data_IF_660259452699
#
_entry.id   IF_660259452699
#
_cell.length_a   1.000
_cell.length_b   1.000
_cell.length_c   1.000
_cell.angle_alpha   90.00
_cell.angle_beta   90.00
_cell.angle_gamma   90.00
#
_symmetry.space_group_name_H-M   'P 1'
#
loop_
_entity.id
_entity.type
_entity.pdbx_description
1 polymer ?
#
# COMPACT_ATOMS: atom_id res chain seq x y z
N UNK A 1 0.06 6.83 33.08
CA UNK A 1 -1.06 6.93 32.97
C UNK A 1 -1.74 6.66 31.06
N UNK A 2 -1.12 7.59 30.42
CA UNK A 2 -0.80 7.63 29.12
C UNK A 2 -0.08 6.63 28.33
N UNK A 3 1.13 6.05 28.40
CA UNK A 3 1.41 4.76 28.33
C UNK A 3 0.04 3.53 28.04
N UNK A 4 -0.25 3.70 29.52
CA UNK A 4 -1.52 2.12 29.49
C UNK A 4 -2.70 2.18 29.01
N UNK A 5 -3.30 3.50 28.41
CA UNK A 5 -3.86 4.46 28.02
C UNK A 5 -3.90 4.00 26.29
N UNK A 6 -2.78 4.35 25.63
CA UNK A 6 -2.00 3.98 24.56
C UNK A 6 -2.00 2.73 24.31
N UNK A 7 -1.51 1.42 24.82
CA UNK A 7 -1.27 -0.12 25.13
C UNK A 7 -2.77 -0.28 25.27
N UNK A 8 -3.62 0.53 26.18
CA UNK A 8 -5.42 -0.53 26.08
C UNK A 8 -6.25 -0.22 24.49
N UNK A 9 -6.00 1.31 24.07
CA UNK A 9 -6.16 1.55 22.25
C UNK A 9 -6.18 0.74 22.00
N UNK A 10 -4.53 0.49 21.31
CA UNK A 10 -4.43 -0.78 20.74
C UNK A 10 -4.67 -1.97 20.40
N UNK A 11 -4.73 -2.32 21.88
CA UNK A 11 -5.51 -3.65 22.19
C UNK A 11 -7.30 -4.11 21.80
N UNK A 12 -7.52 -2.54 21.56
CA UNK A 12 -9.07 -2.72 21.31
C UNK A 12 -9.53 -2.20 19.86
N UNK A 13 -8.70 -1.60 19.46
CA UNK A 13 -8.91 -1.35 17.90
C UNK A 13 -8.07 -2.51 16.60
N UNK A 14 -8.40 -3.14 15.94
CA UNK A 14 -8.08 -4.51 15.27
C UNK A 14 -7.12 -3.07 13.89
N UNK A 15 -6.05 -3.98 13.26
CA UNK A 15 -5.57 -3.43 12.21
C UNK A 15 -6.20 -3.95 11.23
N UNK A 16 -6.63 -4.45 10.61
CA UNK A 16 -7.77 -4.55 9.72
C UNK A 16 -9.58 -4.65 10.39
N UNK A 17 -10.05 -3.88 9.32
CA UNK A 17 -11.71 -3.71 10.12
C UNK A 17 -11.78 -5.07 9.58
N UNK A 18 -13.49 -5.26 9.83
CA UNK A 18 -14.12 -6.62 8.96
C UNK A 18 -14.89 -5.65 7.88
N UNK A 19 -14.97 -4.66 7.91
CA UNK A 19 -15.61 -4.12 6.85
C UNK A 19 -14.78 -4.11 5.21
N UNK A 20 -13.31 -4.22 5.17
CA UNK A 20 -12.57 -4.43 4.72
C UNK A 20 -12.35 -5.95 4.11
N UNK A 21 -13.75 -6.46 3.38
CA UNK A 21 -14.29 -7.13 2.59
C UNK A 21 -13.12 -8.04 1.33
N UNK A 22 -12.45 -8.64 1.25
CA UNK A 22 -12.17 -9.16 -0.09
C UNK A 22 -12.60 -10.58 -0.89
N UNK A 23 -12.53 -10.60 -1.76
CA UNK A 23 -13.02 -11.75 -2.96
C UNK A 23 -11.81 -12.72 -2.59
N UNK A 24 -12.31 -14.11 -2.61
CA UNK A 24 -11.45 -15.09 -2.91
C UNK A 24 -10.25 -15.29 -3.89
N UNK A 25 -9.92 -14.91 -4.57
CA UNK A 25 -9.28 -14.98 -5.71
C UNK A 25 -7.85 -13.91 -5.23
N UNK A 26 -8.02 -13.05 -4.19
CA UNK A 26 -7.46 -11.62 -4.24
C UNK A 26 -6.55 -11.67 -2.40
N UNK A 27 -5.65 -11.06 -1.87
CA UNK A 27 -4.81 -11.17 -0.67
C UNK A 27 -5.26 -9.91 -0.17
N UNK A 28 -5.89 -9.53 1.20
CA UNK A 28 -6.20 -8.90 1.58
C UNK A 28 -4.88 -7.79 1.91
N UNK A 29 -5.36 -6.70 1.48
CA UNK A 29 -3.57 -6.24 1.76
C UNK A 29 -3.07 -5.46 3.02
N UNK A 30 -4.20 -5.35 4.37
CA UNK A 30 -3.73 -5.46 5.62
C UNK A 30 -3.46 -6.50 6.17
N UNK A 31 -3.63 -8.08 6.12
CA UNK A 31 -2.91 -8.88 6.39
C UNK A 31 -1.39 -9.11 5.48
N UNK A 32 -1.71 -8.47 4.56
CA UNK A 32 0.32 -8.77 3.80
C UNK A 32 0.95 -7.95 4.14
N UNK A 33 0.56 -6.97 4.58
CA UNK A 33 1.10 -5.75 4.70
C UNK A 33 1.78 -5.99 6.68
N UNK A 34 0.98 -6.74 7.39
CA UNK A 34 1.36 -7.10 8.63
C UNK A 34 2.28 -8.55 8.30
N UNK A 35 2.47 -9.37 7.53
CA UNK A 35 3.47 -10.66 7.11
C UNK A 35 4.74 -9.51 6.15
N UNK A 36 4.35 -8.82 5.75
CA UNK A 36 5.45 -8.18 5.15
C UNK A 36 6.52 -7.66 6.32
N UNK A 37 5.78 -6.26 7.17
CA UNK A 37 6.21 -6.22 8.56
C UNK A 37 7.07 -7.32 9.34
N UNK A 38 6.58 -8.48 9.25
CA UNK A 38 7.57 -9.79 9.97
C UNK A 38 9.03 -10.04 9.37
N UNK A 39 8.63 -9.98 7.68
CA UNK A 39 9.61 -10.68 6.80
C UNK A 39 11.18 -9.10 6.84
N UNK A 40 10.54 -7.94 6.74
CA UNK A 40 11.24 -7.01 6.64
C UNK A 40 12.82 -7.21 7.81
N UNK A 41 13.69 -6.74 7.15
CA UNK A 41 14.99 -6.88 8.03
C UNK A 41 14.86 -5.72 8.53
N UNK A 42 16.00 -5.75 10.31
CA UNK A 42 16.20 -4.18 10.51
C UNK A 42 16.31 -3.01 9.84
N UNK A 43 17.71 -3.44 8.89
CA UNK A 43 17.94 -2.54 7.90
C UNK A 43 17.55 -2.50 6.39
N UNK A 44 16.43 -3.29 6.27
CA UNK A 44 15.81 -2.78 5.51
C UNK A 44 15.26 -1.44 5.08
N UNK A 45 15.42 -0.92 4.20
CA UNK A 45 14.84 0.56 3.49
C UNK A 45 13.20 0.31 2.65
N UNK A 46 12.15 0.81 3.14
CA UNK A 46 10.96 0.46 2.77
C UNK A 46 10.56 2.42 1.93
N UNK A 47 9.91 1.80 0.94
CA UNK A 47 9.65 2.86 -0.30
C UNK A 47 7.48 2.83 -0.22
N UNK A 48 6.87 2.93 0.32
CA UNK A 48 5.53 2.94 0.71
C UNK A 48 4.92 3.63 -0.73
N UNK A 49 5.45 3.84 -1.71
CA UNK A 49 5.13 5.02 -2.54
C UNK A 49 4.37 6.28 -2.08
N UNK A 50 3.46 6.85 -2.39
CA UNK A 50 3.19 8.09 -2.46
C UNK A 50 1.74 8.40 -2.09
N UNK A 51 1.34 7.64 -2.77
CA UNK A 51 -0.28 7.81 -2.70
C UNK A 51 -1.38 6.22 -3.14
N UNK A 52 -2.11 6.39 -3.25
CA UNK A 52 -3.11 5.46 -3.74
C UNK A 52 -3.24 4.52 -2.40
N UNK A 53 -3.99 3.22 -2.59
CA UNK A 53 -4.30 2.01 -1.49
C UNK A 53 -3.17 1.36 -0.95
N UNK A 54 -1.88 1.22 -1.48
CA UNK A 54 -0.25 0.95 -1.18
C UNK A 54 -0.27 1.54 -0.02
N UNK A 55 0.05 2.95 -0.98
CA UNK A 55 0.33 3.84 0.17
C UNK A 55 -0.82 4.02 1.68
N UNK A 56 -1.79 4.12 1.75
CA UNK A 56 -2.81 3.69 2.72
C UNK A 56 -2.29 2.88 3.61
N UNK A 57 -2.22 1.69 3.14
CA UNK A 57 -2.13 0.70 4.16
C UNK A 57 -0.80 0.55 4.64
N UNK A 58 0.29 1.10 3.51
CA UNK A 58 1.55 0.65 4.56
C UNK A 58 1.35 1.50 5.25
N UNK A 59 1.13 2.98 5.34
CA UNK A 59 1.39 3.65 6.43
C UNK A 59 0.06 3.61 7.86
N UNK A 60 -0.88 2.52 7.85
CA UNK A 60 -1.62 2.52 8.66
C UNK A 60 -1.49 0.92 9.19
N UNK A 61 -0.76 -0.32 8.57
CA UNK A 61 -0.37 -1.38 8.64
C UNK A 61 1.29 -1.95 9.16
N UNK A 62 1.95 -1.27 8.69
CA UNK A 62 3.53 -1.61 8.47
C UNK A 62 4.16 -0.96 10.14
N UNK A 63 4.78 -2.27 10.60
CA UNK A 63 4.70 -1.87 11.86
C UNK A 63 6.82 -1.65 11.68
N UNK A 64 6.92 -0.52 11.55
CA UNK A 64 8.30 -0.21 11.39
C UNK A 64 9.24 -0.44 12.44
N UNK A 65 10.60 -0.86 12.31
CA UNK A 65 11.64 -1.64 13.41
C UNK A 65 12.74 -0.34 13.13
N UNK A 66 13.63 -0.68 15.09
CA UNK A 66 14.63 -0.04 15.02
C UNK A 66 15.63 -0.06 13.52
N UNK A 67 16.22 0.96 12.99
CA UNK A 67 16.94 0.41 11.71
C UNK A 67 16.40 0.59 10.54
N UNK A 68 15.43 0.43 10.46
CA UNK A 68 14.40 0.46 8.92
C UNK A 68 14.46 1.89 9.08
N UNK A 69 14.53 2.41 7.29
CA UNK A 69 14.29 3.62 7.25
C UNK A 69 12.93 3.30 6.51
N UNK A 70 11.97 4.20 6.34
CA UNK A 70 10.96 4.63 5.81
C UNK A 70 10.46 6.25 5.05
N UNK A 71 10.61 6.17 3.67
CA UNK A 71 11.02 7.19 2.84
C UNK A 71 9.75 7.09 2.36
N UNK A 72 9.18 8.20 1.64
CA UNK A 72 7.85 8.51 0.71
C UNK A 72 7.60 10.46 0.67
N UNK A 73 7.01 10.28 -0.31
CA UNK A 73 6.64 11.80 -1.27
C UNK A 73 5.11 12.18 -0.84
N UNK A 74 4.68 12.01 0.56
CA UNK A 74 3.30 11.95 0.48
C UNK A 74 2.56 13.37 0.08
N UNK A 75 3.18 14.17 0.28
CA UNK A 75 3.33 15.86 0.17
C UNK A 75 2.92 16.14 -0.89
N UNK A 76 3.48 15.66 -2.41
CA UNK A 76 3.08 15.71 -3.34
C UNK A 76 2.09 15.00 -4.29
N UNK A 77 2.44 13.53 -3.04
CA UNK A 77 1.31 12.27 -4.08
C UNK A 77 1.58 11.80 -5.33
N UNK A 78 2.80 12.18 -5.71
CA UNK A 78 3.15 12.04 -7.73
C UNK A 78 3.20 10.32 -7.46
N UNK A 79 2.97 9.80 -8.58
CA UNK A 79 2.51 8.88 -9.49
C UNK A 79 4.00 8.72 -9.66
N UNK A 80 4.32 7.50 -10.19
CA UNK A 80 5.92 7.22 -11.00
C UNK A 80 6.82 7.40 -9.54
N UNK A 81 6.99 8.01 -8.91
CA UNK A 81 7.73 8.41 -7.31
C UNK A 81 8.58 7.50 -6.61
N UNK A 82 7.94 6.15 -6.73
CA UNK A 82 8.06 4.49 -5.68
C UNK A 82 9.00 4.17 -6.72
N UNK A 83 9.34 4.24 -7.76
CA UNK A 83 10.53 3.31 -8.58
C UNK A 83 11.74 4.00 -8.38
N UNK A 84 11.21 5.84 -8.69
CA UNK A 84 12.47 6.73 -8.52
C UNK A 84 13.05 6.16 -7.17
N UNK A 85 12.65 6.51 -6.69
CA UNK A 85 12.69 6.60 -5.17
C UNK A 85 13.41 5.40 -4.48
N UNK A 86 12.69 4.43 -4.81
CA UNK A 86 13.51 3.26 -4.23
C UNK A 86 14.71 3.13 -5.32
N UNK A 87 15.16 3.51 -6.47
CA UNK A 87 16.36 3.28 -7.14
C UNK A 87 17.25 4.09 -6.28
N UNK A 88 16.83 5.91 -5.80
CA UNK A 88 17.75 6.77 -5.16
C UNK A 88 18.11 6.04 -3.88
N UNK A 89 17.27 5.09 -3.36
CA UNK A 89 17.25 4.48 -1.93
C UNK A 89 18.50 3.41 -1.82
N UNK A 90 18.18 2.40 -3.34
CA UNK A 90 19.34 1.60 -3.50
C UNK A 90 20.53 2.33 -3.76
N UNK A 91 21.11 3.05 -4.56
CA UNK A 91 22.35 3.97 -4.54
C UNK A 91 22.70 4.58 -3.60
N UNK A 92 22.43 5.45 -2.47
CA UNK A 92 21.82 6.04 -1.37
C UNK A 92 22.49 4.68 -0.32
N UNK A 93 21.61 3.87 -0.25
CA UNK A 93 22.43 2.46 1.14
C UNK A 93 22.65 0.97 0.22
N UNK A 94 23.86 1.07 -0.62
CA UNK A 94 24.14 -0.18 -1.53
C UNK A 94 24.46 -1.66 -0.77
N UNK A 95 24.35 -0.95 0.89
CA UNK A 95 24.40 -2.46 1.66
C UNK A 95 22.82 -3.10 2.59
N UNK A 96 21.99 -1.98 1.95
CA UNK A 96 20.60 -2.64 2.49
C UNK A 96 19.54 -2.93 1.30
N UNK A 97 19.08 -4.50 1.90
CA UNK A 97 17.46 -4.50 0.78
C UNK A 97 16.45 -3.19 1.00
N UNK A 98 16.57 -2.80 -0.45
CA UNK A 98 14.96 -1.67 -0.58
C UNK A 98 13.86 -2.43 -1.34
N UNK A 99 12.77 -2.14 -0.29
CA UNK A 99 10.90 -2.46 -0.76
C UNK A 99 9.99 -1.55 -0.88
N UNK A 100 10.05 -1.73 -2.38
CA UNK A 100 9.11 -0.82 -2.56
C UNK A 100 7.35 -1.72 -2.74
N UNK A 101 6.91 -1.02 -1.85
CA UNK A 101 5.38 -1.28 -2.17
C UNK A 101 4.91 -0.18 -2.95
N UNK A 102 3.64 -0.71 -4.16
CA UNK A 102 3.32 0.58 -4.62
C UNK A 102 2.27 -0.27 -5.49
N UNK A 103 1.06 0.66 -5.91
CA UNK A 103 -0.08 0.35 -7.26
C UNK A 103 0.17 -0.08 -8.72
N UNK A 104 -0.18 -0.68 -9.50
CA UNK A 104 0.18 -0.91 -10.22
C UNK A 104 -0.47 0.39 -11.08
N UNK A 105 -0.89 1.13 -11.24
CA UNK A 105 -0.83 2.25 -11.77
C UNK A 105 -0.05 3.66 -11.58
N UNK A 106 0.33 3.58 -10.17
CA UNK A 106 1.76 4.43 -10.36
C UNK A 106 2.71 3.94 -10.93
N UNK A 107 2.84 2.49 -10.50
CA UNK A 107 4.19 1.85 -11.16
C UNK A 107 4.27 2.12 -12.33
N UNK A 108 2.95 2.11 -13.53
CA UNK A 108 2.94 2.20 -14.94
C UNK A 108 3.42 3.62 -15.52
N UNK A 109 3.73 4.33 -14.40
CA UNK A 109 4.23 6.10 -14.78
C UNK A 109 5.38 6.23 -15.01
N UNK A 110 6.09 5.15 -14.69
CA UNK A 110 7.66 5.16 -14.55
C UNK A 110 8.63 3.78 -14.98
N UNK A 111 7.93 3.22 -15.62
CA UNK A 111 8.37 1.59 -16.21
C UNK A 111 9.49 1.50 -16.47
N UNK A 112 10.47 2.52 -17.66
CA UNK A 112 11.55 2.55 -18.11
C UNK A 112 12.74 2.53 -17.47
N UNK A 113 12.53 2.38 -15.83
CA UNK A 113 13.41 2.91 -15.13
C UNK A 113 13.92 1.53 -14.28
N UNK A 114 13.23 0.40 -14.74
CA UNK A 114 13.33 -1.02 -14.86
C UNK A 114 14.80 -1.32 -15.82
N UNK A 115 15.24 -0.57 -16.49
CA UNK A 115 16.38 -0.84 -17.46
C UNK A 115 17.40 -0.61 -16.03
N UNK A 116 17.36 0.78 -15.64
CA UNK A 116 18.43 1.02 -14.69
C UNK A 116 18.02 0.47 -13.78
N UNK A 117 17.63 -0.45 -12.68
CA UNK A 117 17.46 -1.06 -11.57
C UNK A 117 18.35 -2.49 -12.15
N UNK A 118 18.05 -3.08 -13.37
CA UNK A 118 18.68 -4.10 -13.85
C UNK A 118 20.25 -3.85 -14.04
N UNK A 119 20.59 -2.80 -15.01
CA UNK A 119 21.41 -2.38 -15.36
C UNK A 119 22.44 -2.58 -13.90
N UNK A 120 22.33 -1.55 -12.92
CA UNK A 120 23.13 -1.51 -11.48
C UNK A 120 23.04 -3.05 -10.64
N UNK A 121 22.25 -4.35 -10.98
CA UNK A 121 21.51 -5.64 -10.01
C UNK A 121 21.78 -4.55 -8.76
N UNK A 122 20.15 -3.92 -8.58
CA UNK A 122 19.52 -2.86 -7.39
C UNK A 122 19.42 -4.44 -6.38
N UNK A 123 19.95 -4.33 -5.10
CA UNK A 123 18.69 -4.95 -4.37
C UNK A 123 17.14 -4.66 -3.55
N UNK A 124 16.35 -4.56 -4.83
CA UNK A 124 15.08 -3.93 -5.20
C UNK A 124 14.35 -5.21 -4.69
N UNK A 125 13.35 -4.98 -4.11
CA UNK A 125 11.65 -5.73 -4.23
C UNK A 125 11.10 -5.17 -4.40
N UNK A 126 9.99 -5.06 -5.66
CA UNK A 126 9.25 -4.49 -6.14
C UNK A 126 7.66 -5.30 -5.88
N UNK A 127 7.23 -4.74 -4.73
CA UNK A 127 5.90 -5.06 -4.80
C UNK A 127 5.11 -4.21 -5.51
N UNK A 128 3.95 -5.00 -6.71
CA UNK A 128 3.22 -4.29 -7.44
C UNK A 128 1.86 -4.58 -6.53
N UNK A 129 0.87 -3.99 -5.89
CA UNK A 129 -0.78 -3.93 -5.82
C UNK A 129 -1.38 -4.28 -6.81
N UNK A 130 -1.68 -5.38 -7.56
CA UNK A 130 -2.22 -5.44 -9.00
C UNK A 130 -3.75 -5.29 -8.58
N UNK A 131 -4.65 -4.02 -8.82
CA UNK A 131 -6.10 -4.13 -8.45
C UNK A 131 -6.14 -3.73 -10.05
N UNK A 132 -6.08 -3.52 -11.12
CA UNK A 132 -6.34 -2.97 -12.06
C UNK A 132 -6.64 -1.84 -12.82
N UNK A 133 -6.45 -0.83 -11.95
CA UNK A 133 -6.36 0.38 -11.54
C UNK A 133 -6.02 1.25 -10.87
N UNK A 134 -6.41 2.83 -10.99
CA UNK A 134 -6.36 3.47 -10.18
C UNK A 134 -7.72 3.22 -8.31
N UNK A 135 -7.35 3.06 -7.88
CA UNK A 135 -8.69 2.35 -6.95
C UNK A 135 -9.00 3.29 -6.37
N UNK A 136 -7.76 4.80 -5.83
CA UNK A 136 -8.38 5.78 -5.67
C UNK A 136 -9.05 6.76 -6.08
N UNK A 137 -9.20 6.74 -7.63
CA UNK A 137 -9.95 7.45 -8.76
C UNK A 137 -11.44 6.69 -8.70
N UNK A 138 -11.07 5.81 -9.00
CA UNK A 138 -12.65 4.66 -8.77
C UNK A 138 -13.24 4.96 -7.49
N UNK A 139 -12.65 4.73 -6.58
CA UNK A 139 -13.56 5.16 -5.09
C UNK A 139 -13.80 6.23 -5.09
N UNK A 140 -13.43 7.88 -5.64
CA UNK A 140 -13.56 8.99 -5.74
C UNK A 140 -14.88 8.91 -6.76
N UNK A 141 -14.69 8.49 -7.93
CA UNK A 141 -16.01 8.87 -9.02
C UNK A 141 -17.08 7.81 -8.47
N UNK A 142 -16.72 6.73 -7.71
CA UNK A 142 -18.38 5.97 -6.86
C UNK A 142 -19.04 6.81 -5.83
N UNK A 143 -18.26 7.45 -5.39
CA UNK A 143 -18.61 8.16 -4.36
C UNK A 143 -18.99 9.61 -4.41
N UNK A 144 -18.91 10.40 -5.69
CA UNK A 144 -18.95 11.65 -5.70
C UNK A 144 -19.35 12.02 -7.37
N UNK A 145 -19.25 10.75 -8.10
CA UNK A 145 -19.87 11.14 -9.66
C UNK A 145 -20.95 9.85 -9.86
N UNK A 146 -22.07 9.70 -9.20
CA UNK A 146 -22.46 8.53 -9.23
C UNK A 146 -22.16 7.11 -9.70
N UNK A 147 -21.01 6.54 -9.57
CA UNK A 147 -20.28 5.65 -10.23
C UNK A 147 -20.28 5.63 -11.75
N UNK A 148 -20.08 6.93 -12.35
CA UNK A 148 -19.47 6.99 -13.48
C UNK A 148 -17.99 6.71 -13.96
N UNK A 149 -17.58 6.07 -14.04
CA UNK A 149 -16.35 5.45 -14.50
C UNK A 149 -15.42 6.00 -15.48
N UNK A 150 -14.59 6.56 -15.48
CA UNK A 150 -13.60 7.14 -16.84
C UNK A 150 -11.98 7.53 -16.44
N UNK A 151 -11.38 6.49 -17.27
CA UNK A 151 -9.79 6.54 -17.03
C UNK A 151 -9.60 5.81 -15.84
N UNK A 152 -9.83 4.56 -15.26
CA UNK A 152 -9.67 4.99 -13.74
C UNK A 152 -9.58 3.18 -13.88
N UNK A 153 -10.03 2.31 -14.51
CA UNK A 153 -9.52 0.65 -15.13
C UNK A 153 -9.33 0.37 -16.41
N UNK A 154 -9.51 -0.84 -16.05
CA UNK A 154 -9.27 -1.40 -17.71
C UNK A 154 -10.22 -1.21 -18.70
N UNK A 155 -11.30 -1.54 -18.23
CA UNK A 155 -13.16 -1.32 -18.76
C UNK A 155 -12.50 0.71 -19.01
N UNK A 156 -12.39 1.17 -18.42
CA UNK A 156 -12.27 2.81 -18.53
C UNK A 156 -11.47 3.66 -19.16
N UNK A 157 -10.75 2.45 -19.89
CA UNK A 157 -9.11 2.94 -20.90
C UNK A 157 -7.82 3.04 -20.81
N UNK A 158 -7.84 2.39 -19.66
CA UNK A 158 -6.19 1.67 -18.72
C UNK A 158 -5.87 0.90 -19.63
N UNK A 159 -4.49 0.71 -19.62
CA UNK A 159 -3.96 -0.62 -20.14
C UNK A 159 -2.44 -0.43 -19.17
N UNK A 160 -2.60 -1.75 -18.76
CA UNK A 160 -1.33 -2.27 -17.98
C UNK A 160 -0.57 -3.84 -18.98
N UNK A 161 0.73 -3.75 -18.70
CA UNK A 161 1.32 -5.00 -19.48
C UNK A 161 1.20 -6.16 -18.68
N UNK A 162 1.43 -6.81 -19.52
CA UNK A 162 1.55 -8.60 -18.78
C UNK A 162 3.03 -8.60 -17.84
N UNK A 163 2.45 -8.32 -16.68
CA UNK A 163 4.03 -8.20 -15.37
C UNK A 163 4.77 -9.20 -15.66
N UNK A 164 4.46 -10.34 -15.39
CA UNK A 164 5.54 -11.43 -16.26
C UNK A 164 6.45 -11.36 -17.22
N UNK A 165 5.96 -10.97 -18.14
CA UNK A 165 6.43 -10.53 -19.86
C UNK A 165 7.27 -8.87 -19.69
N UNK A 166 6.40 -8.00 -18.42
CA UNK A 166 7.62 -6.91 -18.30
C UNK A 166 8.95 -7.38 -17.47
N UNK A 167 8.65 -8.44 -16.33
CA UNK A 167 9.94 -8.42 -15.71
C UNK A 167 10.99 -9.34 -16.17
N UNK A 168 10.50 -10.09 -17.59
CA UNK A 168 11.33 -10.92 -18.32
C UNK A 168 11.86 -10.06 -19.16
N UNK A 169 11.18 -9.24 -19.72
CA UNK A 169 11.89 -8.18 -20.87
C UNK A 169 12.96 -7.15 -19.92
N UNK A 170 13.02 -7.22 -19.05
CA UNK A 170 13.94 -6.19 -18.61
C UNK A 170 15.05 -7.18 -17.40
N UNK A 171 14.96 -8.36 -17.26
CA UNK A 171 15.54 -9.23 -16.57
C UNK A 171 15.29 -9.44 -15.55
N UNK A 172 14.28 -9.03 -14.98
CA UNK A 172 14.07 -9.27 -13.59
C UNK A 172 13.54 -10.57 -13.17
N UNK A 173 13.56 -11.00 -11.96
CA UNK A 173 12.96 -11.90 -11.20
C UNK A 173 11.24 -11.68 -11.13
N UNK A 174 10.62 -12.94 -11.01
CA UNK A 174 8.71 -12.64 -11.17
C UNK A 174 8.49 -13.48 -10.02
N UNK A 175 7.95 -13.34 -9.18
CA UNK A 175 6.68 -14.05 -9.21
C UNK A 175 5.39 -13.57 -8.48
N UNK A 176 4.35 -14.11 -8.53
CA UNK A 176 3.29 -13.70 -7.81
C UNK A 176 3.03 -14.28 -6.72
N UNK A 177 2.25 -13.04 -5.76
CA UNK A 177 2.16 -13.40 -4.50
C UNK A 177 0.79 -14.12 -3.76
N UNK A 178 0.76 -15.90 -3.64
CA UNK A 178 -0.11 -16.45 -3.46
C UNK A 178 -0.41 -16.43 -1.94
N UNK A 179 -1.51 -17.30 -1.27
CA UNK A 179 -1.92 -16.90 0.22
C UNK A 179 -1.21 -17.71 0.57
N UNK A 180 -0.20 -18.31 0.92
CA UNK A 180 0.98 -18.68 1.40
C UNK A 180 1.88 -17.97 1.61
N UNK A 181 1.94 -16.80 1.08
CA UNK A 181 3.08 -15.71 1.34
C UNK A 181 4.28 -16.49 1.18
N UNK A 182 5.38 -15.64 2.12
CA UNK A 182 6.46 -16.48 2.10
C UNK A 182 7.18 -17.63 2.65
N UNK A 183 5.74 -18.36 2.84
CA UNK A 183 6.45 -20.27 3.30
C UNK A 183 5.97 -20.20 1.91
N UNK A 184 5.50 -19.85 0.60
CA UNK A 184 5.95 -20.41 -0.59
C UNK A 184 7.79 -20.47 -1.26
N UNK A 185 8.32 -21.50 -1.14
CA UNK A 185 10.08 -21.59 -1.30
C UNK A 185 10.33 -20.72 -2.27
N UNK A 186 9.79 -20.36 -3.56
CA UNK A 186 10.01 -19.53 -4.60
C UNK A 186 9.97 -18.29 -4.37
N UNK A 187 8.94 -17.91 -3.44
CA UNK A 187 8.60 -16.62 -3.23
C UNK A 187 9.82 -16.14 -1.93
N UNK A 188 10.43 -16.74 -1.02
CA UNK A 188 11.59 -17.11 0.11
C UNK A 188 12.44 -16.95 -0.83
N UNK A 189 13.05 -18.02 -1.92
CA UNK A 189 14.11 -17.33 -2.49
C UNK A 189 14.10 -16.42 -2.86
N UNK A 190 13.55 -15.84 -3.64
CA UNK A 190 13.33 -14.18 -4.60
C UNK A 190 13.48 -13.20 -3.42
N UNK A 191 12.36 -12.98 -2.12
CA UNK A 191 13.22 -12.22 -1.16
C UNK A 191 14.50 -12.68 -0.70
N UNK A 192 15.28 -13.48 -0.51
CA UNK A 192 16.32 -13.24 0.37
C UNK A 192 17.78 -13.94 -0.62
N UNK A 193 17.22 -13.12 -1.96
CA UNK A 193 18.07 -13.04 -3.10
C UNK A 193 18.63 -11.57 -3.03
N UNK A 194 20.24 -11.43 -3.31
CA UNK A 194 20.10 -9.57 -3.57
C UNK A 194 20.34 -9.02 -5.20
N UNK A 195 19.31 -10.13 -5.99
CA UNK A 195 18.91 -9.59 -7.42
C UNK A 195 17.51 -8.66 -7.16
N UNK A 196 17.35 -8.07 -8.12
CA UNK A 196 16.02 -7.43 -7.92
C UNK A 196 14.90 -8.27 -8.37
N UNK A 197 14.02 -8.24 -8.00
CA UNK A 197 12.70 -9.00 -8.01
C UNK A 197 11.37 -8.35 -8.07
N UNK A 198 10.18 -8.30 -9.12
CA UNK A 198 8.93 -7.98 -9.24
C UNK A 198 8.30 -8.91 -8.69
N UNK A 199 7.51 -8.51 -8.05
CA UNK A 199 6.20 -9.70 -6.75
C UNK A 199 5.19 -9.14 -6.98
N UNK A 200 4.29 -9.72 -7.95
CA UNK A 200 2.96 -9.21 -8.27
C UNK A 200 1.75 -9.87 -6.63
N UNK A 201 1.61 -8.72 -6.00
CA UNK A 201 0.31 -8.80 -5.28
C UNK A 201 -0.90 -8.77 -5.80
N UNK A 202 -2.25 -10.02 -6.10
CA UNK A 202 -3.47 -9.59 -6.46
C UNK A 202 -4.45 -9.15 -5.37
N UNK A 203 -4.63 -7.90 -5.87
CA UNK A 203 -5.69 -7.46 -4.76
C UNK A 203 -6.99 -7.13 -5.66
N UNK A 204 -8.24 -6.95 -4.68
CA UNK A 204 -9.78 -6.81 -4.94
C UNK A 204 -9.62 -5.74 -5.69
N UNK A 205 -9.86 -5.29 -7.16
CA UNK A 205 -10.33 -3.79 -7.47
C UNK A 205 -11.13 -3.11 -6.30
N UNK A 206 -12.31 -3.75 -5.81
CA UNK A 206 -13.16 -3.02 -5.16
C UNK A 206 -12.81 -3.04 -3.47
N UNK A 207 -11.74 -3.33 -3.04
CA UNK A 207 -11.37 -3.14 -1.73
C UNK A 207 -11.24 -2.17 -1.34
N UNK A 208 -11.66 -1.88 0.16
CA UNK A 208 -11.98 -0.74 0.50
C UNK A 208 -10.67 -0.48 1.79
N UNK A 209 -10.49 0.70 2.72
CA UNK A 209 -9.36 1.02 2.72
C UNK A 209 -9.54 1.72 4.51
N UNK A 210 -10.98 1.05 5.06
CA UNK A 210 -11.74 1.16 5.87
C UNK A 210 -10.45 1.34 7.56
N UNK A 211 -10.08 1.92 8.70
CA UNK A 211 -11.50 3.38 8.43
C UNK A 211 -10.31 4.49 8.14
N UNK A 212 -11.33 5.23 7.63
CA UNK A 212 -10.89 6.60 6.93
C UNK A 212 -11.58 7.72 7.30
N UNK A 213 -11.34 9.09 6.88
CA UNK A 213 -11.78 9.84 7.38
C UNK A 213 -13.21 10.46 6.33
N UNK A 214 -14.23 10.47 6.17
CA UNK A 214 -15.21 10.64 5.57
C UNK A 214 -15.16 11.99 5.19
N UNK A 215 -15.52 12.53 3.83
CA UNK A 215 -16.10 13.78 3.56
C UNK A 215 -17.45 14.08 3.22
N UNK A 216 -18.34 14.77 3.62
CA UNK A 216 -19.28 15.47 3.09
C UNK A 216 -19.73 16.68 2.19
N UNK A 217 -20.51 16.86 1.66
CA UNK A 217 -21.09 17.75 0.98
C UNK A 217 -22.03 18.68 1.97
N UNK A 218 -21.51 19.75 2.31
CA UNK A 218 -22.40 20.97 2.86
C UNK A 218 -23.86 21.61 2.22
N UNK A 219 -24.78 21.64 2.80
CA UNK A 219 -25.80 22.83 2.50
C UNK A 219 -25.28 23.57 1.21
N UNK A 220 -24.46 24.41 1.33
CA UNK A 220 -23.86 25.42 0.52
C UNK A 220 -22.81 24.74 -0.97
N UNK A 221 -22.57 23.52 -0.56
CA UNK A 221 -21.98 22.91 -2.19
C UNK A 221 -20.68 22.39 -1.91
N UNK A 222 -20.29 22.86 -0.63
CA UNK A 222 -18.33 22.74 -0.26
C UNK A 222 -18.19 21.82 0.23
N UNK A 223 -17.28 20.79 0.44
CA UNK A 223 -16.85 19.88 0.83
C UNK A 223 -15.87 19.90 2.58
N UNK A 224 -16.45 19.52 3.41
CA UNK A 224 -15.87 19.03 4.49
C UNK A 224 -15.59 17.70 5.12
N UNK A 225 -14.00 17.84 5.51
CA UNK A 225 -13.86 16.72 6.29
C UNK A 225 -14.15 16.36 7.87
N UNK A 226 -14.78 15.11 7.83
CA UNK A 226 -14.59 14.78 9.52
C UNK A 226 -13.22 14.92 10.13
N UNK A 227 -13.60 15.31 11.44
CA UNK A 227 -12.58 15.65 12.38
C UNK A 227 -11.24 13.70 12.96
N UNK A 228 -9.88 13.93 12.92
CA UNK A 228 -9.34 12.89 12.68
C UNK A 228 -9.91 11.81 13.45
N UNK A 229 -10.67 12.26 14.52
CA UNK A 229 -10.92 11.20 15.83
C UNK A 229 -12.16 10.63 15.24
N UNK A 230 -12.85 11.28 14.57
CA UNK A 230 -14.11 10.68 13.70
C UNK A 230 -14.15 9.93 12.66
N UNK A 231 -13.73 9.17 12.20
CA UNK A 231 -13.49 7.73 11.16
C UNK A 231 -14.65 7.10 10.74
N UNK A 232 -14.77 6.63 9.56
CA UNK A 232 -15.59 5.64 9.11
C UNK A 232 -15.56 4.56 8.60
N UNK A 233 -15.57 3.59 8.93
CA UNK A 233 -17.27 3.09 9.83
C UNK A 233 -17.22 3.71 11.68
N UNK A 234 -17.99 4.50 11.93
CA UNK A 234 -18.09 4.78 13.33
C UNK A 234 -17.78 3.81 14.54
N UNK A 235 -17.53 4.12 15.58
CA UNK A 235 -17.38 2.99 16.83
C UNK A 235 -18.21 2.50 17.34
N UNK A 236 -18.71 1.30 17.40
CA UNK A 236 -19.88 1.69 18.77
C UNK A 236 -19.50 2.16 19.32
N UNK A 237 -20.60 2.84 20.70
CA UNK A 237 -20.52 3.54 21.60
C UNK A 237 -19.86 3.44 22.51
N UNK A 238 -19.82 2.10 23.18
CA UNK A 238 -18.70 1.50 23.87
C UNK A 238 -17.68 1.47 24.55
N UNK A 239 -17.04 1.44 22.57
CA UNK A 239 -15.93 1.44 22.43
C UNK A 239 -15.18 2.62 22.03
N UNK A 240 -15.93 3.94 21.55
CA UNK A 240 -16.09 5.08 21.23
C UNK A 240 -15.41 5.65 22.48
N UNK A 241 -16.56 5.42 23.85
CA UNK A 241 -16.45 6.02 24.99
C UNK A 241 -14.98 5.66 25.39
N UNK A 242 -14.51 4.66 25.70
CA UNK A 242 -13.06 3.99 25.76
C UNK A 242 -11.62 5.08 25.06
N UNK A 243 -11.61 5.02 23.60
CA UNK A 243 -10.78 4.93 22.99
C UNK A 243 -10.93 6.82 22.71
N UNK A 244 -11.84 7.12 23.09
CA UNK A 244 -11.82 8.76 22.75
C UNK A 244 -12.02 9.31 24.01
N UNK A 245 -12.06 9.21 25.12
CA UNK A 245 -12.29 9.46 27.04
C UNK A 245 -11.28 11.21 27.07
N UNK A 246 -10.50 10.64 26.54
CA UNK A 246 -9.73 12.25 26.69
C UNK A 246 -9.70 13.12 25.71
N UNK A 247 -11.15 13.20 24.67
CA UNK A 247 -11.43 14.61 23.67
C UNK A 247 -12.26 15.00 24.24
N UNK A 248 -12.33 16.09 23.37
CA UNK A 248 -13.63 16.68 24.12
C UNK A 248 -14.68 16.38 23.60
N UNK A 249 -16.23 16.62 23.93
CA UNK A 249 -16.65 16.70 23.06
C UNK A 249 -17.42 17.21 22.30
#
# INVERSE_FOLDING_TARGET
>A
EWTNFAQEVKSLLPLSEESNVVGDSYLNTYDFVEALSNEAAPNDVIIPCSSGGAFTVMMQAFRQRAGQYVVTNKGLASMGYGLAGAIGACMARPESRVILVEGDGGFSQNLQELATVRRNDLNLKILIFANNGYASIRMTQSNYFNGEYLGCDTSTGLGFPDWHLLASTYGLDFAEVGPDLWRSPKLAELWNSPRPALLMVPVDPVQTYFPKISSRVTASGSMESAPLHLMSPDLPEKLAHRVLRYLPN
#
